data_IF_742465283810
#
_entry.id   IF_742465283810
#
_cell.length_a   1.000
_cell.length_b   1.000
_cell.length_c   1.000
_cell.angle_alpha   90.00
_cell.angle_beta   90.00
_cell.angle_gamma   90.00
#
_symmetry.space_group_name_H-M   'P 1'
#
loop_
_entity.id
_entity.type
_entity.pdbx_description
1 polymer ?
#
# COMPACT_ATOMS: atom_id res chain seq x y z
N UNK A 1 25.72 -45.39 7.52
CA UNK A 1 25.41 -43.29 7.33
C UNK A 1 24.76 -43.23 5.61
N UNK A 2 24.15 -42.42 5.82
CA UNK A 2 23.22 -41.69 4.40
C UNK A 2 23.24 -40.85 4.34
N UNK A 3 22.88 -39.94 3.17
CA UNK A 3 22.71 -38.41 3.30
C UNK A 3 20.91 -38.21 1.96
N UNK A 4 20.35 -37.24 1.88
CA UNK A 4 19.34 -37.15 1.34
C UNK A 4 20.10 -35.05 0.82
N UNK A 5 19.70 -34.48 -0.52
CA UNK A 5 19.59 -33.44 -0.96
C UNK A 5 18.78 -32.65 -0.95
N UNK A 6 18.25 -31.79 -0.09
CA UNK A 6 16.90 -31.02 -0.14
C UNK A 6 17.44 -29.53 -0.69
N UNK A 7 16.71 -29.19 -2.24
CA UNK A 7 17.42 -27.64 -2.23
C UNK A 7 18.45 -27.55 -2.59
N UNK A 8 19.65 -28.64 -3.24
CA UNK A 8 21.26 -28.27 -2.98
C UNK A 8 21.44 -28.48 -1.54
N UNK A 9 20.87 -28.58 -0.54
CA UNK A 9 21.68 -28.67 0.56
C UNK A 9 21.36 -30.65 1.45
N UNK A 10 22.71 -30.74 1.75
CA UNK A 10 23.05 -32.05 1.96
C UNK A 10 22.54 -32.03 3.45
N UNK A 11 21.81 -33.28 3.66
CA UNK A 11 21.41 -33.23 4.81
C UNK A 11 21.70 -35.11 5.43
N UNK A 12 22.46 -35.28 6.61
CA UNK A 12 23.20 -36.40 6.86
C UNK A 12 22.40 -37.18 8.18
N UNK A 13 22.72 -38.07 8.12
CA UNK A 13 21.55 -39.29 8.47
C UNK A 13 22.74 -40.78 9.08
N UNK A 14 22.70 -40.87 10.21
CA UNK A 14 23.48 -42.40 11.06
C UNK A 14 22.84 -43.32 10.49
N UNK A 15 23.41 -44.39 10.09
CA UNK A 15 22.78 -45.68 10.39
C UNK A 15 22.31 -45.87 11.66
N UNK A 16 20.69 -46.43 11.68
CA UNK A 16 20.20 -46.52 13.15
C UNK A 16 19.23 -45.55 13.58
N UNK A 17 19.59 -44.44 12.61
CA UNK A 17 18.74 -42.99 13.14
C UNK A 17 17.13 -43.29 13.56
N UNK A 18 16.38 -43.11 14.50
CA UNK A 18 15.12 -43.31 14.25
C UNK A 18 13.85 -42.33 12.74
N UNK A 19 12.96 -42.11 12.63
CA UNK A 19 12.06 -41.56 12.10
C UNK A 19 12.28 -39.92 12.49
N UNK A 20 12.03 -39.93 14.31
CA UNK A 20 11.98 -38.86 14.54
C UNK A 20 13.14 -38.09 14.23
N UNK A 21 15.06 -38.68 14.47
CA UNK A 21 15.96 -38.31 14.31
C UNK A 21 16.29 -37.22 13.15
N UNK A 22 15.68 -38.24 12.06
CA UNK A 22 15.55 -37.73 10.83
C UNK A 22 14.74 -36.24 10.72
N UNK A 23 13.73 -36.52 10.69
CA UNK A 23 12.61 -35.46 10.76
C UNK A 23 13.40 -34.33 11.30
N UNK A 24 14.12 -34.30 12.57
CA UNK A 24 14.66 -33.82 13.13
C UNK A 24 15.99 -32.80 12.45
N UNK A 25 16.34 -33.86 12.06
CA UNK A 25 17.68 -33.33 11.32
C UNK A 25 17.57 -32.43 9.88
N UNK A 26 16.38 -32.60 9.43
CA UNK A 26 15.61 -32.14 8.29
C UNK A 26 15.34 -30.32 8.65
N UNK A 27 14.53 -30.98 9.66
CA UNK A 27 14.13 -29.38 9.90
C UNK A 27 14.97 -28.68 10.42
N UNK A 28 15.94 -28.83 10.98
CA UNK A 28 17.35 -28.35 11.65
C UNK A 28 18.14 -27.53 10.23
N UNK A 29 18.13 -28.48 9.46
CA UNK A 29 18.98 -28.06 8.03
C UNK A 29 19.13 -26.63 7.65
N UNK A 30 17.40 -25.88 7.65
CA UNK A 30 17.27 -25.01 7.02
C UNK A 30 17.14 -24.84 5.51
N UNK A 31 16.60 -26.23 4.80
CA UNK A 31 16.45 -26.57 3.74
C UNK A 31 15.68 -25.45 2.75
N UNK A 32 15.12 -25.04 3.90
CA UNK A 32 13.64 -24.30 2.97
C UNK A 32 12.44 -25.41 3.12
N UNK A 33 12.78 -27.03 3.46
CA UNK A 33 11.39 -27.65 3.44
C UNK A 33 11.38 -28.68 5.09
N UNK A 34 10.38 -28.42 5.15
CA UNK A 34 9.94 -29.24 6.46
C UNK A 34 9.32 -30.61 5.98
N UNK A 35 10.05 -31.48 6.99
CA UNK A 35 10.01 -33.02 7.20
C UNK A 35 8.79 -32.74 8.25
N UNK A 36 7.74 -34.01 7.94
CA UNK A 36 7.11 -34.84 9.52
C UNK A 36 6.97 -36.29 9.07
N UNK A 37 6.74 -37.02 10.14
CA UNK A 37 6.45 -38.53 9.91
C UNK A 37 4.50 -38.72 10.15
N UNK A 38 4.68 -39.23 9.21
CA UNK A 38 3.02 -39.41 9.23
C UNK A 38 2.44 -40.66 10.06
N UNK A 39 1.54 -41.78 10.16
CA UNK A 39 1.16 -42.57 11.33
C UNK A 39 1.24 -44.15 10.44
N UNK A 40 2.02 -43.90 9.37
CA UNK A 40 2.86 -44.80 9.02
C UNK A 40 4.28 -45.32 8.90
N UNK A 41 4.95 -44.45 9.42
CA UNK A 41 5.90 -44.28 9.59
C UNK A 41 6.69 -43.76 8.36
N UNK A 42 6.11 -43.74 7.49
CA UNK A 42 6.44 -42.56 6.55
C UNK A 42 6.76 -41.20 6.39
N UNK A 43 7.89 -40.67 5.47
CA UNK A 43 8.49 -39.14 5.49
C UNK A 43 7.58 -38.25 4.58
N UNK A 44 6.58 -37.49 5.35
CA UNK A 44 6.35 -36.37 4.64
C UNK A 44 7.52 -34.97 4.28
N UNK A 45 7.30 -34.28 3.49
CA UNK A 45 7.83 -33.57 3.28
C UNK A 45 6.97 -32.04 2.95
N UNK A 46 6.71 -31.29 3.02
CA UNK A 46 6.55 -29.59 3.07
C UNK A 46 7.42 -28.53 2.99
N UNK A 47 6.76 -27.82 1.82
CA UNK A 47 7.43 -26.26 1.47
C UNK A 47 6.42 -25.45 0.76
N UNK A 48 6.37 -24.20 1.17
CA UNK A 48 5.05 -23.16 0.64
C UNK A 48 5.86 -23.09 -0.69
N UNK A 49 6.99 -23.82 -1.28
CA UNK A 49 8.38 -23.12 -2.62
C UNK A 49 8.54 -24.14 -3.36
N UNK A 50 8.22 -24.58 -5.08
CA UNK A 50 8.94 -25.75 -5.67
C UNK A 50 10.06 -26.34 -4.95
N UNK A 51 10.09 -27.80 -4.64
CA UNK A 51 11.68 -27.66 -4.07
C UNK A 51 12.26 -29.09 -4.77
N UNK A 52 13.53 -29.33 -4.49
CA UNK A 52 14.00 -30.17 -4.87
C UNK A 52 14.70 -31.38 -3.82
N UNK A 53 14.31 -32.64 -4.26
CA UNK A 53 14.53 -33.85 -3.37
C UNK A 53 15.70 -34.90 -4.26
N UNK A 54 16.90 -34.87 -3.88
CA UNK A 54 17.78 -35.56 -4.27
C UNK A 54 18.79 -36.62 -3.61
N UNK A 55 19.47 -37.34 -3.90
CA UNK A 55 20.48 -38.02 -3.32
C UNK A 55 21.40 -37.26 -2.63
N UNK A 56 21.88 -37.97 -1.60
CA UNK A 56 23.02 -37.43 -1.10
C UNK A 56 24.47 -38.13 -1.36
N UNK A 57 25.29 -38.06 -1.47
CA UNK A 57 26.61 -38.30 -1.51
C UNK A 57 26.47 -40.28 -1.87
N UNK A 58 25.92 -41.13 -0.28
CA UNK A 58 25.48 -42.10 -0.55
C UNK A 58 25.12 -42.77 -1.51
N UNK A 59 23.73 -42.18 -2.04
CA UNK A 59 23.06 -42.51 -3.17
C UNK A 59 21.74 -43.75 -3.11
N UNK A 60 21.94 -43.89 -1.53
CA UNK A 60 20.75 -44.85 -0.73
C UNK A 60 19.98 -44.20 -0.15
N UNK A 61 20.15 -42.89 0.65
CA UNK A 61 19.21 -42.04 1.57
C UNK A 61 18.04 -42.13 0.95
N UNK A 62 17.54 -42.07 -0.15
CA UNK A 62 16.39 -41.57 -0.52
C UNK A 62 15.15 -43.09 -0.58
N UNK A 63 15.94 -43.95 -1.13
CA UNK A 63 15.26 -45.33 -1.20
C UNK A 63 15.24 -45.79 0.11
N UNK A 64 15.76 -45.54 0.93
CA UNK A 64 15.53 -46.11 2.50
C UNK A 64 14.35 -45.22 3.48
N UNK A 65 14.52 -44.18 3.19
CA UNK A 65 13.50 -43.45 3.79
C UNK A 65 12.01 -43.22 2.51
N UNK A 66 11.72 -43.85 1.39
CA UNK A 66 10.87 -44.61 0.62
C UNK A 66 10.54 -43.19 -0.32
N UNK A 67 11.08 -42.27 -0.42
CA UNK A 67 11.27 -41.58 -1.42
C UNK A 67 12.03 -41.32 -2.92
N UNK A 68 11.49 -40.78 -3.44
CA UNK A 68 12.22 -41.01 -5.28
C UNK A 68 12.79 -39.49 -5.11
N UNK A 69 13.65 -39.41 -5.93
CA UNK A 69 13.99 -38.12 -6.41
C UNK A 69 13.12 -37.72 -7.64
N UNK A 70 12.93 -36.10 -7.07
CA UNK A 70 11.77 -35.28 -7.89
C UNK A 70 12.13 -34.13 -7.21
N UNK A 71 11.54 -33.12 -8.36
CA UNK A 71 11.15 -31.88 -8.08
C UNK A 71 9.80 -32.05 -7.62
N UNK A 72 9.51 -31.50 -6.38
CA UNK A 72 7.69 -31.56 -5.92
C UNK A 72 7.50 -30.24 -6.32
N UNK A 73 6.81 -29.57 -7.44
CA UNK A 73 5.94 -28.15 -7.37
C UNK A 73 5.32 -27.73 -6.90
N UNK A 74 5.42 -26.75 -6.12
CA UNK A 74 4.23 -25.75 -5.54
C UNK A 74 3.27 -25.82 -6.13
N UNK A 75 1.88 -26.23 -5.51
CA UNK A 75 0.87 -26.19 -6.08
C UNK A 75 0.17 -25.20 -5.40
N UNK A 76 -0.87 -24.74 -5.55
CA UNK A 76 -2.13 -24.00 -4.40
C UNK A 76 -3.26 -24.62 -4.22
N UNK A 77 -3.30 -25.21 -3.37
CA UNK A 77 -4.24 -26.09 -2.44
C UNK A 77 -5.81 -25.33 -1.64
N UNK A 78 -6.30 -24.84 -2.21
CA UNK A 78 -7.87 -24.31 -1.46
C UNK A 78 -8.54 -24.97 -0.32
N UNK A 79 -8.39 -24.71 0.89
CA UNK A 79 -8.83 -25.57 1.75
C UNK A 79 -9.72 -24.37 2.33
N UNK A 80 -10.63 -24.59 3.45
CA UNK A 80 -11.18 -24.10 4.58
C UNK A 80 -10.89 -24.14 6.06
N UNK A 81 -10.93 -23.75 7.25
CA UNK A 81 -11.02 -23.43 8.38
C UNK A 81 -11.75 -24.73 8.91
N UNK A 82 -12.74 -25.45 8.60
CA UNK A 82 -12.70 -26.62 8.65
C UNK A 82 -12.62 -27.47 8.39
N UNK A 83 -11.15 -27.78 7.53
CA UNK A 83 -10.60 -28.82 7.21
C UNK A 83 -9.07 -28.80 7.52
N UNK A 84 -8.66 -27.45 8.49
CA UNK A 84 -7.85 -27.47 9.51
C UNK A 84 -7.56 -28.52 10.76
N UNK A 85 -6.99 -29.12 10.99
CA UNK A 85 -6.68 -29.83 11.79
C UNK A 85 -4.72 -29.79 12.05
N UNK A 86 -4.96 -30.17 13.51
CA UNK A 86 -3.85 -30.25 14.55
C UNK A 86 -3.52 -31.63 15.20
N UNK A 87 -4.24 -33.08 15.21
CA UNK A 87 -4.32 -33.83 15.63
C UNK A 87 -3.07 -35.17 14.91
N UNK A 88 -2.25 -34.84 14.46
CA UNK A 88 -1.24 -35.00 13.69
C UNK A 88 -0.23 -34.37 13.44
N UNK A 89 1.10 -34.47 13.18
CA UNK A 89 1.82 -33.47 12.60
C UNK A 89 1.96 -33.28 12.03
N UNK A 90 1.27 -33.78 10.53
CA UNK A 90 1.61 -33.57 8.92
C UNK A 90 0.20 -32.64 8.71
N UNK A 91 -1.28 -33.04 9.37
CA UNK A 91 -1.72 -32.18 9.43
C UNK A 91 -1.77 -30.18 9.87
N UNK A 92 -0.81 -30.61 11.14
CA UNK A 92 -0.88 -29.47 11.41
C UNK A 92 0.04 -28.24 10.85
N UNK A 93 1.68 -28.96 10.23
CA UNK A 93 2.04 -28.48 9.02
C UNK A 93 1.38 -28.10 7.91
N UNK A 94 0.13 -28.77 7.61
CA UNK A 94 -0.40 -27.92 6.16
C UNK A 94 -1.47 -26.72 6.82
N UNK A 95 -1.99 -27.28 8.03
CA UNK A 95 -3.14 -26.07 8.37
C UNK A 95 -1.34 -24.78 8.50
N UNK A 96 -1.01 -24.69 9.42
CA UNK A 96 0.54 -23.35 9.30
C UNK A 96 0.17 -22.69 7.82
N UNK A 97 0.78 -23.53 7.47
CA UNK A 97 0.81 -22.97 5.71
C UNK A 97 -0.32 -22.45 5.15
N UNK A 98 -1.55 -23.28 5.73
CA UNK A 98 -3.05 -22.42 4.78
C UNK A 98 -3.05 -21.62 6.04
N UNK A 99 -2.85 -21.31 7.06
CA UNK A 99 -3.10 -19.59 8.00
C UNK A 99 -2.20 -18.98 7.36
N UNK A 100 -0.75 -19.22 7.18
CA UNK A 100 0.41 -18.39 6.82
C UNK A 100 -0.22 -17.46 5.36
N UNK A 101 -0.38 -18.44 4.19
CA UNK A 101 -1.33 -17.76 3.18
C UNK A 101 -1.83 -16.64 3.31
N UNK A 102 -3.05 -17.52 4.01
CA UNK A 102 -4.09 -16.50 4.15
C UNK A 102 -3.86 -14.90 5.20
N UNK A 103 -3.00 -15.16 6.31
CA UNK A 103 -2.34 -13.88 6.66
C UNK A 103 -1.17 -12.83 5.61
N UNK A 104 -0.70 -14.08 4.91
CA UNK A 104 0.03 -12.89 3.40
C UNK A 104 -1.04 -12.14 2.48
N UNK A 105 -2.46 -12.83 2.26
CA UNK A 105 -3.16 -12.51 1.47
C UNK A 105 -4.40 -11.21 2.01
N UNK A 106 -4.44 -11.39 3.84
CA UNK A 106 -4.89 -10.10 4.60
C UNK A 106 -3.85 -9.00 4.10
N UNK A 107 -2.52 -9.39 4.57
CA UNK A 107 -1.20 -8.64 4.69
C UNK A 107 -1.10 -7.91 3.29
N UNK A 108 -1.76 -8.29 2.34
CA UNK A 108 -1.33 -7.98 0.94
C UNK A 108 -2.55 -6.74 0.77
N UNK A 109 -4.09 -7.38 1.17
CA UNK A 109 -5.15 -6.30 1.07
C UNK A 109 -4.93 -5.06 1.97
N UNK A 110 -4.35 -5.01 3.20
CA UNK A 110 -4.21 -3.87 4.47
C UNK A 110 -2.81 -2.69 3.58
N UNK A 111 -2.03 -3.89 2.91
CA UNK A 111 -1.01 -3.05 1.96
C UNK A 111 -1.85 -2.03 1.30
N UNK A 112 -2.48 -2.31 0.13
CA UNK A 112 -3.34 -2.03 -0.51
C UNK A 112 -3.96 -0.78 -0.10
N UNK A 113 -4.93 -1.10 0.62
CA UNK A 113 -5.51 0.15 2.07
C UNK A 113 -4.61 1.27 2.17
N UNK A 114 -3.26 0.94 2.84
CA UNK A 114 -2.75 1.96 3.50
C UNK A 114 -2.22 2.36 1.59
N UNK A 115 -2.06 1.94 0.90
CA UNK A 115 -1.50 2.94 -0.60
C UNK A 115 -2.51 3.69 -0.64
N UNK A 116 -3.81 3.55 -0.61
CA UNK A 116 -4.99 4.15 -1.63
C UNK A 116 -5.46 5.19 -0.01
N UNK A 117 -5.06 5.19 1.27
CA UNK A 117 -5.13 6.00 2.28
C UNK A 117 -4.04 7.06 2.13
N UNK A 118 -2.41 6.59 1.38
CA UNK A 118 -1.46 7.88 1.55
C UNK A 118 -2.09 8.60 0.05
N UNK A 119 -2.77 8.07 -0.94
CA UNK A 119 -3.46 8.64 -2.29
C UNK A 119 -4.48 9.59 -1.93
N UNK A 120 -5.59 9.35 -0.82
CA UNK A 120 -6.36 10.17 -0.62
C UNK A 120 -5.81 11.11 0.35
N UNK A 121 -4.73 11.02 1.10
CA UNK A 121 -3.78 12.20 2.06
C UNK A 121 -3.52 13.02 0.88
N UNK A 122 -2.34 12.72 -0.14
CA UNK A 122 -2.00 13.51 -1.06
C UNK A 122 -3.54 14.21 -2.13
N UNK A 123 -4.02 13.59 -2.34
CA UNK A 123 -5.15 14.08 -3.17
C UNK A 123 -6.06 15.35 -2.01
N UNK A 124 -6.44 15.52 -1.14
CA UNK A 124 -7.19 16.16 -0.07
C UNK A 124 -6.17 17.26 -0.10
N UNK A 125 -4.49 17.34 0.37
CA UNK A 125 -3.21 18.35 0.19
C UNK A 125 -3.35 19.22 -1.03
N UNK A 126 -3.54 18.58 -1.88
CA UNK A 126 -3.94 19.46 -3.30
C UNK A 126 -5.06 19.74 -3.74
N UNK A 127 -5.98 19.44 -3.20
CA UNK A 127 -7.28 19.93 -4.04
C UNK A 127 -7.57 20.86 -1.96
N UNK A 128 -7.18 21.02 -1.15
CA UNK A 128 -6.90 21.97 -0.19
C UNK A 128 -6.16 23.34 -0.70
N UNK A 129 -4.99 23.22 -1.49
CA UNK A 129 -4.08 24.49 -1.71
C UNK A 129 -4.83 24.68 -3.53
N UNK A 130 -5.74 23.58 -3.90
CA UNK A 130 -6.34 24.46 -5.12
C UNK A 130 -7.74 25.53 -4.57
N UNK A 131 -8.43 24.79 -3.18
CA UNK A 131 -9.53 25.42 -3.08
C UNK A 131 -8.59 27.20 -2.62
N UNK A 132 -8.05 27.27 -1.72
CA UNK A 132 -7.09 28.17 -1.46
C UNK A 132 -6.63 29.31 -2.35
N UNK A 133 -6.48 28.44 -3.60
CA UNK A 133 -5.47 29.81 -4.53
C UNK A 133 -6.78 30.01 -5.49
N UNK A 134 -8.02 29.47 -5.68
CA UNK A 134 -9.00 29.36 -6.22
C UNK A 134 -9.73 30.72 -5.91
N UNK A 135 -10.28 30.48 -4.13
CA UNK A 135 -10.69 31.61 -3.38
C UNK A 135 -9.53 33.04 -3.36
N UNK A 136 -8.09 32.69 -3.17
CA UNK A 136 -7.35 33.96 -3.24
C UNK A 136 -7.32 34.21 -4.77
N UNK A 137 -7.78 34.11 -5.91
CA UNK A 137 -8.19 34.76 -7.27
C UNK A 137 -9.56 35.09 -6.70
N UNK A 138 -10.38 34.62 -6.34
CA UNK A 138 -11.62 35.13 -6.93
C UNK A 138 -11.61 36.04 -5.81
N UNK A 139 -11.07 36.32 -4.84
CA UNK A 139 -11.19 37.47 -3.97
C UNK A 139 -10.03 38.84 -4.60
N UNK A 140 -9.28 38.36 -5.58
CA UNK A 140 -8.75 39.63 -5.89
C UNK A 140 -9.44 40.06 -7.32
N UNK A 141 -10.44 39.63 -7.85
CA UNK A 141 -11.18 39.81 -8.85
C UNK A 141 -12.38 40.37 -8.31
N UNK A 142 -13.10 40.11 -7.50
CA UNK A 142 -13.98 40.59 -6.18
C UNK A 142 -13.41 42.30 -5.94
N UNK A 143 -12.37 42.13 -5.08
CA UNK A 143 -11.81 43.57 -4.87
C UNK A 143 -11.42 44.23 -5.75
N UNK A 144 -11.20 43.66 -6.67
CA UNK A 144 -10.45 44.78 -8.14
C UNK A 144 -12.00 45.76 -8.34
N UNK A 145 -12.91 44.44 -8.98
CA UNK A 145 -14.26 45.38 -9.36
C UNK A 145 -14.77 46.30 -8.04
N UNK A 146 -14.96 45.80 -6.71
CA UNK A 146 -15.31 46.75 -5.89
C UNK A 146 -14.41 48.34 -5.99
N UNK A 147 -12.85 47.68 -5.63
CA UNK A 147 -12.48 49.19 -6.15
C UNK A 147 -12.60 49.94 -7.32
N UNK A 148 -12.77 49.25 -8.65
CA UNK A 148 -13.03 50.24 -9.37
C UNK A 148 -14.67 50.66 -9.79
N UNK A 149 -15.63 50.29 -8.87
CA UNK A 149 -16.87 50.53 -9.17
C UNK A 149 -16.81 51.60 -7.36
N UNK A 150 -15.98 51.41 -6.88
CA UNK A 150 -16.07 52.97 -5.74
C UNK A 150 -15.07 54.11 -6.12
N UNK A 151 -14.28 53.68 -7.16
CA UNK A 151 -13.92 54.87 -7.94
C UNK A 151 -14.54 55.70 -8.87
N UNK A 152 -15.60 54.55 -9.49
CA UNK A 152 -16.53 55.54 -10.43
C UNK A 152 -17.58 56.15 -9.85
N UNK A 153 -17.96 55.62 -8.10
CA UNK A 153 -18.95 56.24 -7.50
C UNK A 153 -18.04 57.60 -7.49
N UNK A 154 -16.98 57.25 -6.74
CA UNK A 154 -16.51 58.48 -6.26
C UNK A 154 -16.32 59.89 -7.27
N UNK A 155 -16.00 59.22 -8.13
CA UNK A 155 -16.04 60.47 -9.55
C UNK A 155 -17.07 60.76 -10.05
N UNK A 156 -18.00 59.71 -10.01
CA UNK A 156 -19.76 60.66 -10.12
C UNK A 156 -19.66 61.71 -8.99
N UNK A 157 -19.77 61.56 -8.14
CA UNK A 157 -20.24 62.23 -6.72
C UNK A 157 -19.26 63.61 -6.52
N UNK A 158 -17.84 63.78 -7.12
CA UNK A 158 -16.88 64.58 -7.70
C UNK A 158 -17.50 65.54 -8.34
N UNK A 159 -17.72 65.28 -9.93
CA UNK A 159 -18.45 65.50 -10.97
C UNK A 159 -19.62 66.48 -10.40
N UNK A 160 -20.42 65.59 -9.94
CA UNK A 160 -21.74 66.56 -9.25
C UNK A 160 -21.59 67.46 -8.36
N UNK A 161 -20.45 67.24 -7.54
CA UNK A 161 -20.05 68.71 -6.40
C UNK A 161 -19.12 69.94 -7.20
N UNK A 162 -18.37 69.42 -8.71
CA UNK A 162 -17.56 70.16 -9.59
C UNK A 162 -18.74 70.69 -10.36
N UNK A 163 -20.22 70.43 -10.77
CA UNK A 163 -20.80 71.02 -11.50
C UNK A 163 -21.99 72.25 -10.76
N UNK A 164 -22.51 71.71 -9.71
CA UNK A 164 -22.93 72.73 -8.27
C UNK A 164 -22.03 74.02 -8.49
N UNK A 165 -20.86 73.49 -7.59
CA UNK A 165 -19.55 75.11 -7.82
C UNK A 165 -19.86 75.86 -9.04
N UNK A 166 -19.42 74.81 -10.21
CA UNK A 166 -19.22 75.57 -11.63
C UNK A 166 -20.66 76.28 -11.78
N UNK A 167 -22.14 75.67 -11.85
CA UNK A 167 -23.22 76.54 -12.23
C UNK A 167 -23.38 77.87 -10.84
N UNK A 168 -22.98 77.38 -9.81
CA UNK A 168 -22.78 78.60 -9.02
C UNK A 168 -21.84 79.80 -9.26
N UNK A 169 -20.83 79.29 -9.97
CA UNK A 169 -19.88 80.80 -10.43
C UNK A 169 -20.40 80.72 -11.64
N UNK A 170 -20.93 80.31 -12.38
CA UNK A 170 -21.55 80.85 -13.27
C UNK A 170 -22.84 81.85 -13.85
N UNK A 171 -23.56 81.49 -12.48
CA UNK A 171 -24.57 82.27 -12.20
C UNK A 171 -23.97 83.40 -11.52
N UNK A 172 -22.60 83.69 -10.88
CA UNK A 172 -22.37 84.86 -10.19
C UNK A 172 -21.26 85.59 -11.29
N UNK A 173 -21.41 85.09 -12.40
CA UNK A 173 -20.45 85.90 -13.56
C UNK A 173 -21.08 87.02 -14.21
N UNK A 174 -22.28 87.24 -13.83
CA UNK A 174 -23.38 87.83 -15.27
C UNK A 174 -23.61 89.52 -14.10
N UNK A 175 -23.74 88.34 -12.75
CA UNK A 175 -23.90 89.67 -11.70
C UNK A 175 -22.72 90.61 -11.65
N UNK A 176 -21.22 90.05 -12.12
CA UNK A 176 -20.31 90.88 -11.89
C UNK A 176 -19.93 91.72 -12.84
N UNK A 177 -20.46 91.10 -13.56
CA UNK A 177 -20.19 92.02 -15.16
C UNK A 177 -20.89 93.33 -15.15
N UNK A 178 -22.34 93.50 -14.78
CA UNK A 178 -23.42 94.23 -14.58
C UNK A 178 -22.97 94.88 -13.57
N UNK A 179 -22.08 94.88 -12.50
CA UNK A 179 -21.12 95.61 -11.65
C UNK A 179 -19.94 96.61 -12.08
N UNK A 180 -19.21 95.96 -13.33
CA UNK A 180 -18.35 96.64 -14.35
C UNK A 180 -18.78 97.52 -15.20
N UNK A 181 -20.20 97.66 -15.87
CA UNK A 181 -20.76 98.31 -16.49
C UNK A 181 -21.35 99.11 -16.54
N UNK A 182 -21.44 99.55 -14.67
CA UNK A 182 -22.11 101.00 -14.24
C UNK A 182 -21.29 101.87 -13.73
#
# INVERSE_FOLDING_TARGET
>A
DTSVVLNGVEVKFKKGDTADAIVSSINSASTGVTASKNADNTLALFSNKTFTVANGSAGTGLAQLGLTAATSTAVTVETTVSNLSIQDAASSQRSVQALNDAIQQIDSQRSQLGAVQNRFTSTVANLQSISENSTAARSRVQDADFASETAELTKQQTLQQASTAILSQANQLPSSVLKLLQ
#
